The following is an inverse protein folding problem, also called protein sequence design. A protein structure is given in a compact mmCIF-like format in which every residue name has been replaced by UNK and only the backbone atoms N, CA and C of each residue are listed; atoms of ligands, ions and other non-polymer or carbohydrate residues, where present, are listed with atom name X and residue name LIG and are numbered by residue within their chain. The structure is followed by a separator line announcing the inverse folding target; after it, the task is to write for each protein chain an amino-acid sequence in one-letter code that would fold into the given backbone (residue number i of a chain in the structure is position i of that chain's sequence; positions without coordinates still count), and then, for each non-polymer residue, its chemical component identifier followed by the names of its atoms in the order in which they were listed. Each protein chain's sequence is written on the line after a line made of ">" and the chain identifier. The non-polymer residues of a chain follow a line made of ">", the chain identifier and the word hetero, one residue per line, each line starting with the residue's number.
data_IF_895989134294
#
_entry.id   IF_895989134294
#
_cell.length_a   1.000
_cell.length_b   1.000
_cell.length_c   1.000
_cell.angle_alpha   90.00
_cell.angle_beta   90.00
_cell.angle_gamma   90.00
#
_symmetry.space_group_name_H-M   'P 1'
#
loop_
_entity.id
_entity.type
_entity.pdbx_description
1 polymer ?
#
# COMPACT_ATOMS: atom_id res chain seq x y z
N UNK A 1 -14.46 17.15 52.20
CA UNK A 1 -13.82 16.94 50.84
C UNK A 1 -13.74 16.15 49.97
N UNK A 2 -13.91 16.73 48.95
CA UNK A 2 -14.11 16.42 47.53
C UNK A 2 -12.72 16.27 46.80
N UNK A 3 -12.55 14.66 46.52
CA UNK A 3 -11.29 14.38 45.76
C UNK A 3 -11.70 14.04 44.34
N UNK A 4 -11.35 15.17 43.73
CA UNK A 4 -11.20 15.36 42.48
C UNK A 4 -10.31 14.10 41.70
N UNK A 5 -11.09 13.07 41.20
CA UNK A 5 -10.32 11.97 40.30
C UNK A 5 -9.59 12.90 39.68
N UNK A 6 -8.03 12.81 39.20
CA UNK A 6 -7.75 12.93 37.78
C UNK A 6 -8.32 12.01 36.65
N UNK A 7 -8.53 12.40 35.95
CA UNK A 7 -9.24 11.79 34.46
C UNK A 7 -7.88 11.43 33.67
N UNK A 8 -6.98 10.22 33.46
CA UNK A 8 -5.89 10.16 32.94
C UNK A 8 -6.42 10.23 31.75
N UNK A 9 -6.27 11.24 30.84
CA UNK A 9 -6.29 11.33 29.59
C UNK A 9 -5.70 10.53 28.71
N UNK A 10 -5.99 9.26 28.58
CA UNK A 10 -5.09 8.39 27.39
C UNK A 10 -4.76 9.22 26.53
N UNK A 11 -3.94 9.69 26.16
CA UNK A 11 -3.21 10.03 24.90
C UNK A 11 -3.86 9.09 23.98
N UNK A 12 -4.44 8.50 23.45
CA UNK A 12 -4.62 7.29 21.80
C UNK A 12 -4.32 7.90 20.86
N UNK A 13 -3.08 7.62 20.17
CA UNK A 13 -2.46 7.81 19.12
C UNK A 13 -3.69 7.64 17.89
N UNK A 14 -4.12 8.56 17.06
CA UNK A 14 -5.24 8.62 15.91
C UNK A 14 -5.29 7.32 15.45
N UNK A 15 -6.24 6.26 15.29
CA UNK A 15 -5.65 5.30 14.44
C UNK A 15 -5.72 5.56 12.94
N UNK A 16 -4.92 5.28 12.00
CA UNK A 16 -4.98 5.63 10.75
C UNK A 16 -5.22 3.70 9.92
N UNK A 17 -5.35 2.86 10.40
CA UNK A 17 -5.70 2.17 9.78
C UNK A 17 -5.72 0.75 10.23
N UNK A 18 -5.66 -0.58 9.74
CA UNK A 18 -5.92 -2.05 10.21
C UNK A 18 -4.77 -2.56 9.49
N UNK A 19 -4.00 -4.01 10.40
CA UNK A 19 -3.14 -4.72 9.32
C UNK A 19 -4.03 -5.54 8.52
N UNK A 20 -4.48 -5.22 7.28
CA UNK A 20 -5.50 -6.34 6.47
C UNK A 20 -4.61 -7.80 6.36
N UNK A 21 -3.26 -7.83 6.00
CA UNK A 21 -2.80 -9.03 5.89
C UNK A 21 -0.98 -8.81 6.40
N UNK A 22 -0.69 -10.08 6.99
CA UNK A 22 0.28 -10.14 7.68
C UNK A 22 1.02 -11.62 7.54
N UNK A 23 2.30 -11.16 6.86
CA UNK A 23 3.05 -12.56 6.58
C UNK A 23 4.75 -12.42 7.41
N UNK A 24 4.76 -13.54 7.84
CA UNK A 24 5.85 -13.78 8.32
C UNK A 24 6.84 -12.75 9.20
N UNK A 25 7.74 -12.43 9.64
CA UNK A 25 7.63 -11.46 10.98
C UNK A 25 7.24 -10.18 10.64
N UNK A 26 6.75 -9.21 11.88
CA UNK A 26 6.36 -8.17 11.19
C UNK A 26 6.09 -7.66 12.70
N UNK A 27 6.62 -6.35 12.94
CA UNK A 27 6.81 -6.04 14.47
C UNK A 27 6.44 -4.29 14.54
N UNK A 28 5.61 -4.13 15.88
CA UNK A 28 4.97 -2.47 15.98
C UNK A 28 5.68 -2.23 16.94
N UNK A 29 5.62 -0.80 17.22
CA UNK A 29 6.91 -0.18 18.32
C UNK A 29 6.36 1.43 17.97
N UNK A 30 6.02 1.92 19.24
CA UNK A 30 5.84 3.53 18.95
C UNK A 30 6.44 4.44 20.37
N UNK A 31 6.17 5.69 20.67
CA UNK A 31 6.63 6.32 21.68
C UNK A 31 6.39 6.00 23.12
N UNK A 32 4.95 5.34 23.09
CA UNK A 32 3.86 4.97 24.48
C UNK A 32 4.13 3.42 24.77
N UNK A 33 4.75 2.70 23.56
CA UNK A 33 5.33 1.47 23.73
C UNK A 33 6.48 1.08 22.52
N UNK A 34 7.58 1.55 23.62
CA UNK A 34 8.71 1.01 22.87
C UNK A 34 9.45 -0.32 22.51
N UNK A 35 8.86 -1.24 23.51
CA UNK A 35 8.99 -2.71 23.37
C UNK A 35 8.26 -2.95 21.82
N UNK A 36 9.05 -3.44 20.91
CA UNK A 36 8.27 -3.68 19.54
C UNK A 36 7.28 -5.31 20.66
N UNK A 37 6.23 -5.66 19.26
CA UNK A 37 5.35 -6.30 19.36
C UNK A 37 4.95 -6.96 17.97
N UNK A 38 4.64 -8.21 17.99
CA UNK A 38 4.12 -8.70 16.94
C UNK A 38 2.45 -8.23 16.27
N UNK A 39 2.70 -8.24 15.36
CA UNK A 39 1.64 -7.58 14.56
C UNK A 39 0.81 -8.70 14.29
N UNK A 40 -0.73 -8.87 14.64
CA UNK A 40 -1.81 -9.30 14.29
C UNK A 40 -2.31 -9.10 12.98
N UNK A 41 -3.05 -9.83 12.30
CA UNK A 41 -4.19 -9.84 11.42
C UNK A 41 -5.63 -8.77 12.36
N UNK A 42 -5.82 -7.78 11.70
CA UNK A 42 -6.84 -6.43 12.36
C UNK A 42 -5.67 -6.08 13.31
N UNK A 43 -5.36 -5.90 13.43
CA UNK A 43 -4.07 -5.25 14.57
C UNK A 43 -4.48 -3.59 14.40
N UNK A 44 -5.27 -2.95 15.21
CA UNK A 44 -5.08 -1.00 14.89
C UNK A 44 -3.67 -1.04 14.59
N UNK A 45 -3.58 -0.08 13.86
CA UNK A 45 -2.53 0.82 13.29
C UNK A 45 -2.76 2.14 13.71
N UNK A 46 -1.82 2.95 14.27
CA UNK A 46 -1.50 4.48 14.74
C UNK A 46 -0.74 5.41 13.94
N UNK A 47 -1.25 6.75 14.48
CA UNK A 47 -0.11 7.71 14.11
C UNK A 47 1.53 7.55 14.98
N UNK A 48 2.11 7.48 14.19
CA UNK A 48 3.51 7.56 14.41
C UNK A 48 4.09 5.81 14.82
N UNK A 49 3.33 5.43 14.83
CA UNK A 49 3.74 3.76 14.63
C UNK A 49 4.84 3.74 13.87
N UNK A 50 6.23 2.75 14.79
CA UNK A 50 6.93 2.61 13.60
C UNK A 50 6.79 0.57 13.09
N UNK A 51 7.00 0.22 12.05
CA UNK A 51 6.33 -0.73 11.95
C UNK A 51 7.70 -1.59 11.01
N UNK A 52 7.85 -2.38 11.22
CA UNK A 52 9.29 -3.32 11.04
C UNK A 52 8.91 -4.58 10.42
N UNK A 53 9.23 -5.08 9.43
CA UNK A 53 9.35 -6.30 8.74
C UNK A 53 10.50 -6.94 8.59
N UNK A 54 11.01 -8.36 8.58
CA UNK A 54 11.85 -9.83 8.84
C UNK A 54 12.30 -9.40 6.87
N UNK A 55 12.93 -10.52 6.76
CA UNK A 55 13.37 -11.32 5.80
C UNK A 55 12.23 -11.75 4.62
N UNK A 56 11.25 -12.47 5.11
CA UNK A 56 10.62 -12.89 4.70
C UNK A 56 8.85 -11.81 5.22
N UNK A 57 8.97 -11.11 5.40
CA UNK A 57 8.11 -9.87 6.16
C UNK A 57 7.25 -9.31 5.73
N UNK A 58 6.13 -9.29 5.43
CA UNK A 58 5.17 -8.86 4.30
C UNK A 58 3.94 -7.85 5.52
N UNK A 59 3.39 -6.81 5.29
CA UNK A 59 2.58 -6.40 6.22
C UNK A 59 1.54 -5.46 4.56
N UNK A 60 0.52 -5.79 4.55
CA UNK A 60 -0.48 -5.28 4.28
C UNK A 60 -1.38 -4.21 5.25
N UNK A 61 -1.49 -2.93 4.94
CA UNK A 61 -2.28 -1.55 5.94
C UNK A 61 -3.10 -1.32 4.79
N UNK A 62 -4.52 -1.51 5.06
CA UNK A 62 -5.56 -0.74 4.52
C UNK A 62 -5.76 0.59 5.64
N UNK A 63 -5.97 1.27 5.31
CA UNK A 63 -5.86 2.78 5.83
C UNK A 63 -7.52 3.37 5.71
N UNK A 64 -7.35 3.77 6.47
CA UNK A 64 -9.36 4.67 6.67
C UNK A 64 -9.83 5.21 5.45
N UNK A 65 -8.75 6.18 4.54
CA UNK A 65 -9.13 6.01 3.47
C UNK A 65 -9.62 5.19 2.10
N UNK A 66 -9.38 4.09 2.21
CA UNK A 66 -9.39 3.09 1.83
C UNK A 66 -8.22 2.21 1.02
N UNK A 67 -7.20 3.27 0.86
CA UNK A 67 -5.74 3.36 0.36
C UNK A 67 -5.19 1.96 1.26
N UNK A 68 -4.15 1.33 0.49
CA UNK A 68 -3.88 0.34 0.57
C UNK A 68 -2.03 0.52 0.96
N UNK A 69 -1.18 0.49 1.70
CA UNK A 69 0.11 0.49 1.83
C UNK A 69 0.55 -0.81 1.99
N UNK A 70 1.67 -1.64 1.24
CA UNK A 70 1.89 -2.87 1.13
C UNK A 70 3.79 -2.44 2.16
N UNK A 71 4.40 -2.92 2.53
CA UNK A 71 5.28 -2.60 3.36
C UNK A 71 6.09 -4.31 3.02
N UNK A 72 6.74 -4.31 2.31
CA UNK A 72 7.92 -5.76 1.90
C UNK A 72 8.62 -6.10 2.93
N UNK A 73 9.62 -6.88 2.46
CA UNK A 73 10.67 -7.12 3.63
C UNK A 73 11.82 -6.15 3.88
N UNK A 74 12.42 -6.83 5.40
CA UNK A 74 13.41 -5.98 5.30
C UNK A 74 13.17 -4.26 5.60
N UNK A 75 11.67 -3.75 5.92
CA UNK A 75 11.75 -2.51 5.84
C UNK A 75 11.32 -2.06 7.09
N UNK A 76 11.58 -1.07 7.30
CA UNK A 76 11.27 0.17 8.33
C UNK A 76 10.32 1.42 8.29
N UNK A 77 9.21 1.76 8.37
CA UNK A 77 8.39 2.45 8.10
C UNK A 77 7.78 3.21 9.01
N UNK A 78 7.60 4.09 9.23
CA UNK A 78 6.86 5.27 10.11
C UNK A 78 5.26 5.66 9.46
N UNK A 79 4.41 6.04 10.25
CA UNK A 79 2.86 6.97 9.87
C UNK A 79 3.33 7.96 10.31
N UNK A 80 3.57 8.84 9.82
CA UNK A 80 3.95 10.26 10.04
C UNK A 80 2.96 11.57 10.24
N UNK A 81 2.14 11.11 8.88
CA UNK A 81 0.66 11.90 8.56
C UNK A 81 -0.51 11.28 8.65
N UNK A 82 -2.08 11.14 8.83
CA UNK A 82 -2.93 10.91 8.20
C UNK A 82 -4.06 12.29 8.90
N UNK A 83 -4.60 12.76 7.75
CA UNK A 83 -5.94 13.47 7.86
C UNK A 83 -6.82 13.36 7.16
N UNK A 84 -7.84 12.37 7.72
CA UNK A 84 -8.82 11.97 6.77
C UNK A 84 -10.48 13.50 7.14
N UNK A 85 -10.87 14.21 5.96
CA UNK A 85 -11.69 14.67 6.13
C UNK A 85 -12.34 14.60 5.35
N UNK A 86 -13.68 13.91 5.53
CA UNK A 86 -14.87 13.48 4.26
C UNK A 86 -15.06 14.78 3.29
N UNK A 87 -15.29 15.80 4.01
CA UNK A 87 -15.54 16.55 3.22
C UNK A 87 -14.17 17.63 2.44
N UNK A 88 -13.36 17.81 2.91
CA UNK A 88 -12.17 18.50 2.79
C UNK A 88 -11.08 18.04 1.84
N UNK A 89 -11.23 16.14 1.72
CA UNK A 89 -9.85 15.12 0.96
C UNK A 89 -8.93 15.08 2.06
N UNK A 90 -8.09 14.56 1.45
CA UNK A 90 -7.43 13.52 2.39
C UNK A 90 -5.67 14.19 2.25
N UNK A 91 -5.11 13.84 3.10
CA UNK A 91 -3.64 13.55 3.12
C UNK A 91 -2.87 12.52 3.99
N UNK A 92 -2.04 11.85 3.25
CA UNK A 92 -1.56 10.66 4.02
C UNK A 92 -0.29 10.72 3.76
N UNK A 93 0.45 10.26 4.87
CA UNK A 93 2.14 10.86 4.78
C UNK A 93 2.61 9.81 5.59
N UNK A 94 3.99 8.57 5.22
CA UNK A 94 4.59 7.83 5.71
C UNK A 94 5.91 8.40 5.26
N UNK A 95 7.12 8.19 6.06
CA UNK A 95 8.24 7.95 6.14
C UNK A 95 9.04 6.59 5.69
N UNK A 96 9.42 6.16 4.73
CA UNK A 96 10.07 4.96 4.64
C UNK A 96 11.98 5.01 4.68
N UNK A 97 12.13 4.63 5.97
CA UNK A 97 13.45 4.85 6.41
C UNK A 97 14.22 3.58 5.89
N UNK A 98 13.39 2.43 5.19
CA UNK A 98 14.58 1.77 4.35
C UNK A 98 13.50 0.57 3.67
N UNK A 99 13.83 -0.26 2.78
CA UNK A 99 13.04 -1.15 2.23
C UNK A 99 11.99 -1.10 1.30
N UNK A 100 11.24 -1.60 1.13
CA UNK A 100 10.37 -1.77 0.00
C UNK A 100 8.73 -1.96 0.24
N UNK A 101 8.28 -1.21 -0.35
CA UNK A 101 6.56 -0.28 -0.35
C UNK A 101 6.14 -0.20 -1.56
N UNK A 102 4.76 -0.39 -1.25
CA UNK A 102 3.89 -0.50 -2.45
C UNK A 102 2.94 0.56 -2.00
N UNK A 103 2.53 1.71 -2.92
CA UNK A 103 1.24 2.47 -2.34
C UNK A 103 0.14 2.31 -3.36
N UNK A 104 -0.81 2.23 -2.99
CA UNK A 104 -2.23 2.37 -3.90
C UNK A 104 -3.15 2.81 -3.89
N UNK A 105 -3.13 4.25 -4.27
CA UNK A 105 -4.33 5.14 -4.02
C UNK A 105 -5.79 4.56 -3.69
N UNK A 106 -6.52 5.09 -2.69
CA UNK A 106 -8.18 4.56 -2.72
C UNK A 106 -8.96 4.95 -3.51
N UNK A 107 -10.32 5.17 -3.76
CA UNK A 107 -11.36 5.61 -4.22
C UNK A 107 -10.76 7.11 -4.34
N UNK A 108 -10.48 7.65 -5.94
CA UNK A 108 -10.08 9.34 -5.65
C UNK A 108 -11.09 10.48 -6.08
N UNK A 109 -11.30 10.50 -4.93
CA UNK A 109 -12.26 11.96 -4.84
C UNK A 109 -11.01 13.28 -5.24
N UNK A 110 -11.57 13.90 -5.78
CA UNK A 110 -11.30 15.13 -6.42
C UNK A 110 -10.38 15.82 -4.89
N UNK A 111 -9.16 16.14 -4.66
CA UNK A 111 -8.29 16.54 -3.82
C UNK A 111 -7.40 15.53 -2.82
N UNK A 112 -7.76 13.82 -3.33
CA UNK A 112 -6.73 13.25 -2.17
C UNK A 112 -5.32 13.35 -2.83
N UNK A 113 -4.33 13.49 -1.76
CA UNK A 113 -2.78 13.34 -1.49
C UNK A 113 -2.32 12.63 -0.86
N UNK A 114 -1.41 11.83 -1.38
CA UNK A 114 -0.37 11.00 -0.21
C UNK A 114 0.65 11.54 -0.62
N UNK A 115 1.43 11.84 0.58
CA UNK A 115 2.99 11.60 0.83
C UNK A 115 3.81 10.19 0.95
N UNK A 116 4.85 10.08 0.32
CA UNK A 116 5.99 9.29 1.15
C UNK A 116 7.23 9.80 0.72
N UNK A 117 7.82 9.97 1.69
CA UNK A 117 9.01 10.42 2.19
C UNK A 117 10.02 9.38 2.41
N UNK A 118 11.07 9.84 2.11
CA UNK A 118 12.83 8.79 1.96
C UNK A 118 13.94 9.65 2.64
N UNK A 119 14.49 9.23 3.19
CA UNK A 119 15.82 9.87 3.40
C UNK A 119 16.49 11.30 2.64
N UNK A 120 16.07 10.96 1.50
CA UNK A 120 16.31 11.86 0.76
C UNK A 120 15.52 11.87 -0.33
N UNK A 121 14.51 11.77 -0.60
CA UNK A 121 13.14 12.47 -1.29
C UNK A 121 11.92 12.26 -0.65
N UNK A 122 11.26 13.78 -1.39
CA UNK A 122 9.33 13.78 -1.56
C UNK A 122 8.90 12.89 -2.27
N UNK A 123 8.07 12.25 -2.12
CA UNK A 123 7.27 11.50 -3.34
C UNK A 123 5.81 11.90 -2.96
N UNK A 124 5.25 12.85 -4.12
CA UNK A 124 3.66 13.08 -4.16
C UNK A 124 3.51 12.04 -4.92
N UNK A 125 2.00 11.43 -4.09
CA UNK A 125 0.49 10.43 -4.79
C UNK A 125 -0.18 10.92 -5.38
N UNK A 126 -0.71 10.81 -6.09
CA UNK A 126 -2.12 11.26 -6.85
C UNK A 126 -2.62 10.69 -7.93
N UNK A 127 -3.65 9.50 -6.81
CA UNK A 127 -4.31 8.53 -7.96
C UNK A 127 -4.09 7.76 -8.66
N UNK A 128 -2.85 6.82 -8.12
CA UNK A 128 -2.02 5.52 -8.87
C UNK A 128 -1.91 5.04 -7.87
N UNK A 129 -0.89 3.67 -8.21
CA UNK A 129 -0.10 2.63 -7.71
C UNK A 129 1.27 2.79 -7.74
N UNK A 130 1.76 3.19 -7.23
CA UNK A 130 3.55 3.53 -6.69
C UNK A 130 4.06 2.78 -6.37
N UNK A 131 5.30 2.06 -6.39
CA UNK A 131 6.00 1.04 -6.04
C UNK A 131 7.29 1.64 -5.55
N UNK A 132 8.11 1.46 -4.08
CA UNK A 132 9.16 2.40 -4.09
C UNK A 132 9.99 1.41 -2.98
N UNK A 133 11.61 1.78 -3.29
CA UNK A 133 12.47 0.78 -2.59
C UNK A 133 13.68 2.03 -2.10
N UNK A 134 13.90 1.78 -0.64
CA UNK A 134 15.22 3.00 -0.09
C UNK A 134 16.35 1.95 0.82
N UNK A 135 17.29 2.35 -0.01
CA UNK A 135 18.77 1.65 0.79
C UNK A 135 19.15 0.92 -0.31
N UNK A 136 20.04 0.02 0.25
CA UNK A 136 20.71 -1.09 -1.11
C UNK A 136 19.60 -1.47 -1.79
N UNK A 137 18.47 -1.75 -2.16
CA UNK A 137 17.88 -2.52 -2.64
C UNK A 137 17.39 -1.85 -3.88
N UNK A 138 17.48 -0.47 -3.47
CA UNK A 138 17.05 0.94 -4.79
C UNK A 138 18.41 1.02 -5.71
N UNK A 139 19.80 0.59 -4.73
CA UNK A 139 20.75 0.83 -5.49
C UNK A 139 21.44 -0.48 -6.64
N UNK A 140 20.58 -1.64 -5.79
CA UNK A 140 20.92 -2.92 -6.44
C UNK A 140 20.13 -2.95 -8.08
N UNK A 141 19.21 -2.50 -7.97
CA UNK A 141 17.72 -2.49 -8.73
C UNK A 141 18.83 -1.44 -10.02
N UNK A 142 18.93 0.42 -9.62
CA UNK A 142 20.13 0.85 -10.66
C UNK A 142 21.11 0.48 -11.08
N UNK A 143 22.02 -0.45 -10.79
CA UNK A 143 22.86 -0.81 -11.01
C UNK A 143 22.44 -1.91 -13.11
N UNK A 144 21.54 -2.13 -12.85
CA UNK A 144 20.92 -3.06 -13.99
C UNK A 144 20.38 -1.71 -14.81
N UNK A 145 20.03 -0.51 -14.33
CA UNK A 145 19.41 0.42 -15.25
C UNK A 145 20.22 1.54 -16.26
N UNK A 146 19.53 2.10 -16.93
CA UNK A 146 20.42 2.80 -17.63
C UNK A 146 21.45 4.00 -17.33
N UNK A 147 22.54 4.05 -18.64
CA UNK A 147 23.88 4.40 -17.96
C UNK A 147 23.90 5.40 -17.18
N UNK A 148 22.81 6.54 -16.94
CA UNK A 148 23.26 7.49 -15.86
C UNK A 148 22.41 7.28 -14.31
N UNK A 149 21.78 5.87 -14.82
CA UNK A 149 20.90 5.35 -13.17
C UNK A 149 22.61 4.79 -12.20
N UNK A 150 22.81 3.97 -13.23
CA UNK A 150 23.91 2.96 -12.97
C UNK A 150 24.98 3.68 -12.49
N UNK A 151 26.08 4.57 -13.17
CA UNK A 151 26.99 5.09 -12.70
C UNK A 151 26.54 6.18 -11.69
N UNK A 152 25.32 6.52 -11.37
CA UNK A 152 25.22 7.91 -10.00
C UNK A 152 25.91 7.18 -8.70
N UNK A 153 26.49 8.13 -8.54
CA UNK A 153 27.26 8.07 -6.79
C UNK A 153 25.66 7.44 -5.57
N UNK A 154 25.53 6.11 -5.36
CA UNK A 154 24.15 6.08 -4.43
C UNK A 154 24.79 5.81 -3.33
N UNK A 155 24.08 6.18 -2.29
CA UNK A 155 24.72 5.55 -0.75
C UNK A 155 24.01 4.32 -0.79
N UNK A 156 24.38 3.66 -0.02
CA UNK A 156 23.41 2.20 0.16
C UNK A 156 22.58 2.03 1.45
N UNK A 157 22.41 3.06 2.36
CA UNK A 157 21.43 2.96 3.14
C UNK A 157 20.19 4.42 2.84
N UNK A 158 20.26 5.14 2.29
CA UNK A 158 19.46 6.20 1.67
C UNK A 158 18.81 6.08 0.25
N UNK A 159 19.62 5.82 -0.85
CA UNK A 159 19.36 5.70 -2.40
C UNK A 159 17.96 5.23 -2.33
N UNK A 160 17.06 5.81 -3.32
CA UNK A 160 15.57 5.98 -3.07
C UNK A 160 15.00 5.73 -4.65
N UNK A 161 14.30 4.68 -5.04
CA UNK A 161 13.77 4.51 -6.50
C UNK A 161 12.23 4.58 -6.13
N UNK A 162 12.22 5.00 -7.16
CA UNK A 162 10.37 4.99 -7.39
C UNK A 162 9.83 4.56 -8.51
N UNK A 163 8.72 3.60 -8.91
CA UNK A 163 8.05 3.63 -9.93
C UNK A 163 6.70 3.57 -9.90
N UNK A 164 6.23 4.53 -11.27
CA UNK A 164 4.79 4.32 -11.38
C UNK A 164 4.26 3.31 -12.01
N UNK A 165 3.24 2.72 -11.74
CA UNK A 165 2.48 1.30 -11.80
C UNK A 165 1.21 1.58 -12.47
N UNK A 166 0.69 2.25 -12.65
CA UNK A 166 -0.64 2.93 -13.53
C UNK A 166 -1.60 3.31 -12.39
N UNK A 167 -2.55 3.40 -12.71
CA UNK A 167 -3.79 4.04 -11.94
C UNK A 167 -4.24 2.61 -10.70
N UNK A 168 -5.01 3.91 -9.68
CA UNK A 168 -5.07 3.09 -8.31
C UNK A 168 -6.13 2.12 -8.84
N UNK A 169 -6.83 1.08 -7.56
CA UNK A 169 -7.87 0.85 -7.46
C UNK A 169 -9.40 1.77 -7.46
N UNK A 170 -10.33 1.02 -8.43
CA UNK A 170 -11.65 1.83 -8.31
C UNK A 170 -10.88 2.92 -9.27
N UNK A 171 -10.56 3.10 -10.19
CA UNK A 171 -10.62 3.83 -11.42
C UNK A 171 -11.54 3.22 -12.19
N UNK A 172 -12.52 3.84 -12.87
CA UNK A 172 -13.39 3.62 -14.02
C UNK A 172 -12.38 3.09 -15.73
N UNK A 173 -12.74 2.59 -16.51
CA UNK A 173 -11.72 2.19 -17.35
C UNK A 173 -11.84 3.86 -18.11
N UNK A 174 -10.97 4.02 -18.65
CA UNK A 174 -10.60 5.39 -19.42
C UNK A 174 -9.99 6.40 -18.51
N UNK A 175 -9.98 6.52 -16.96
CA UNK A 175 -9.36 7.12 -15.96
C UNK A 175 -7.97 7.46 -16.37
N UNK A 176 -7.61 8.84 -15.97
CA UNK A 176 -6.30 9.39 -16.05
C UNK A 176 -5.98 8.42 -15.11
N UNK A 177 -4.44 7.80 -15.77
CA UNK A 177 -3.53 7.14 -15.21
C UNK A 177 -2.71 7.61 -13.94
N UNK A 178 -3.08 8.48 -13.24
CA UNK A 178 -2.83 8.95 -12.04
C UNK A 178 -1.51 9.95 -12.23
N UNK A 179 -0.84 10.30 -11.06
CA UNK A 179 0.86 11.24 -11.43
C UNK A 179 1.52 10.69 -10.25
N UNK A 180 2.78 10.52 -10.30
CA UNK A 180 3.66 10.94 -8.93
C UNK A 180 4.63 11.93 -9.01
N UNK A 181 5.13 12.79 -7.93
CA UNK A 181 6.36 13.55 -8.27
C UNK A 181 7.43 13.45 -7.32
N UNK A 182 8.74 13.32 -7.75
CA UNK A 182 9.65 12.98 -6.73
C UNK A 182 10.65 14.38 -6.33
N UNK A 183 10.76 14.78 -5.12
CA UNK A 183 12.01 16.01 -5.27
C UNK A 183 12.58 15.90 -4.79
N UNK A 184 13.65 15.74 -4.88
CA UNK A 184 15.18 16.06 -4.20
C UNK A 184 16.41 17.35 -4.82
N UNK A 185 16.95 17.66 -3.89
CA UNK A 185 17.95 18.37 -4.32
C UNK A 185 17.49 19.75 -4.71
N UNK A 186 16.27 20.12 -4.55
CA UNK A 186 15.55 21.66 -5.13
C UNK A 186 14.96 20.88 -6.90
N UNK A 187 14.79 20.18 -7.14
CA UNK A 187 14.55 19.66 -8.00
C UNK A 187 13.27 18.62 -8.12
N UNK A 188 12.33 18.60 -9.23
CA UNK A 188 10.82 17.85 -8.80
C UNK A 188 10.98 17.14 -10.15
N UNK A 189 11.00 15.76 -10.68
CA UNK A 189 10.83 14.74 -11.37
C UNK A 189 9.28 14.46 -11.32
N UNK A 190 8.36 14.82 -12.61
CA UNK A 190 6.96 13.82 -12.44
C UNK A 190 7.25 12.74 -13.20
N UNK A 191 5.95 11.35 -12.62
CA UNK A 191 6.06 10.53 -13.59
C UNK A 191 4.87 10.87 -13.85
N UNK A 192 4.29 10.39 -15.04
CA UNK A 192 2.92 10.23 -15.44
C UNK A 192 2.22 8.84 -16.62
N UNK A 193 3.41 8.50 -16.70
CA UNK A 193 3.37 7.37 -17.46
C UNK A 193 3.52 5.63 -16.34
N UNK A 194 2.89 4.82 -17.08
CA UNK A 194 3.09 3.55 -16.76
C UNK A 194 4.57 3.12 -16.79
N UNK A 195 5.38 2.29 -16.22
CA UNK A 195 6.98 2.09 -15.87
C UNK A 195 8.27 3.01 -15.91
N UNK A 196 7.29 4.70 -15.85
CA UNK A 196 8.51 5.58 -15.53
C UNK A 196 8.88 5.45 -13.92
N UNK A 197 10.23 5.86 -13.81
CA UNK A 197 10.84 5.83 -12.56
C UNK A 197 11.62 6.85 -12.47
N UNK A 198 11.96 7.26 -11.36
CA UNK A 198 13.00 8.09 -10.80
C UNK A 198 13.57 7.72 -10.09
N UNK A 199 15.05 7.78 -9.38
CA UNK A 199 15.76 7.25 -8.86
C UNK A 199 16.78 8.94 -7.97
N UNK A 200 16.79 8.32 -7.04
CA UNK A 200 17.61 9.29 -5.83
C UNK A 200 18.83 8.98 -5.78
N UNK A 201 19.70 8.98 -6.13
CA UNK A 201 20.93 7.81 -5.10
C UNK A 201 21.91 8.80 -3.68
N UNK A 202 21.73 9.79 -3.51
CA UNK A 202 21.73 10.50 -2.20
C UNK A 202 21.35 11.33 -1.70
N UNK A 203 21.47 12.24 -0.89
CA UNK A 203 20.84 13.57 -0.20
C UNK A 203 21.40 14.55 -0.41
N UNK A 204 20.36 15.36 -1.10
CA UNK A 204 20.84 17.00 -1.81
C UNK A 204 21.30 16.82 -3.34
N UNK A 205 21.12 15.62 -3.89
CA UNK A 205 21.11 14.95 -5.39
C UNK A 205 19.69 15.13 -5.97
N UNK A 206 20.11 16.21 -7.81
CA UNK A 206 18.79 15.68 -8.13
C UNK A 206 17.85 14.34 -8.56
N UNK A 207 16.41 14.68 -8.33
CA UNK A 207 15.84 12.43 -8.65
C UNK A 207 16.73 12.74 -10.70
N UNK A 208 17.39 11.36 -10.91
CA UNK A 208 17.39 11.33 -12.24
C UNK A 208 16.24 10.65 -12.62
N UNK A 209 15.56 11.22 -13.81
CA UNK A 209 14.42 10.74 -14.18
C UNK A 209 13.80 11.61 -15.06
N UNK A 210 12.09 11.46 -15.57
CA UNK A 210 12.18 9.82 -15.51
C UNK A 210 12.65 9.33 -16.62
N UNK A 211 13.14 7.77 -16.20
CA UNK A 211 13.07 6.90 -17.00
C UNK A 211 12.40 5.86 -17.22
N UNK A 212 12.28 4.98 -17.81
CA UNK A 212 11.49 3.68 -18.25
C UNK A 212 12.54 2.58 -17.78
N UNK A 213 11.51 1.92 -16.30
CA UNK A 213 12.33 0.69 -15.68
C UNK A 213 12.53 -0.30 -16.73
N UNK A 214 13.38 -0.97 -16.72
CA UNK A 214 14.24 -2.49 -17.28
C UNK A 214 12.43 -3.80 -16.36
N UNK A 215 12.72 -4.68 -17.21
CA UNK A 215 12.15 -5.46 -16.41
C UNK A 215 12.60 -6.29 -15.79
N UNK A 216 13.66 -5.95 -15.27
CA UNK A 216 14.07 -6.87 -14.38
C UNK A 216 14.50 -6.41 -13.38
N UNK A 217 14.63 -5.07 -13.11
CA UNK A 217 14.68 -3.81 -12.29
C UNK A 217 13.24 -3.84 -11.51
N UNK A 218 12.28 -3.79 -12.34
CA UNK A 218 10.52 -4.37 -12.18
C UNK A 218 10.71 -5.49 -11.31
N UNK A 219 10.80 -6.52 -12.04
CA UNK A 219 10.96 -7.37 -11.14
C UNK A 219 11.48 -7.78 -9.80
N UNK A 220 12.82 -7.08 -9.78
CA UNK A 220 13.68 -6.75 -8.55
C UNK A 220 12.54 -6.43 -7.72
N UNK A 221 11.85 -5.43 -8.10
CA UNK A 221 11.20 -4.46 -7.05
C UNK A 221 10.14 -4.96 -6.38
N UNK A 222 9.54 -5.82 -7.69
CA UNK A 222 8.28 -6.46 -6.66
C UNK A 222 8.60 -7.51 -6.21
N UNK A 223 9.74 -8.57 -6.10
CA UNK A 223 10.07 -9.62 -5.55
C UNK A 223 10.46 -9.20 -3.53
N UNK A 224 10.95 -7.79 -3.73
CA UNK A 224 11.19 -7.13 -2.80
C UNK A 224 10.22 -6.36 -1.97
N UNK A 225 9.19 -6.08 -2.57
CA UNK A 225 7.41 -5.81 -2.18
C UNK A 225 6.73 -7.18 -1.78
N UNK A 226 6.75 -8.39 -2.64
CA UNK A 226 6.28 -9.37 -2.40
C UNK A 226 7.30 -10.99 -2.16
N UNK A 227 7.74 -10.55 -1.16
CA UNK A 227 8.50 -11.73 -0.93
C UNK A 227 7.41 -13.15 -0.92
N UNK A 228 8.46 -13.96 -1.91
CA UNK A 228 7.91 -15.57 -1.78
C UNK A 228 8.35 -16.26 -0.37
N UNK A 229 7.69 -16.98 0.01
CA UNK A 229 7.48 -18.01 1.42
C UNK A 229 8.89 -18.52 0.79
N UNK A 230 9.97 -18.46 1.42
CA UNK A 230 11.00 -19.27 1.66
C UNK A 230 10.56 -20.48 2.40
N UNK A 231 10.21 -21.60 1.36
CA UNK A 231 9.56 -23.03 2.30
C UNK A 231 8.29 -23.68 1.15
N UNK A 232 8.64 -24.86 0.72
CA UNK A 232 8.32 -25.71 0.09
C UNK A 232 7.63 -25.51 -1.01
N UNK A 233 7.89 -26.18 -2.24
CA UNK A 233 7.20 -26.52 -3.34
C UNK A 233 6.95 -25.95 -4.43
N UNK A 234 7.76 -26.03 -5.20
CA UNK A 234 7.04 -25.56 -6.68
C UNK A 234 5.79 -25.93 -7.17
N UNK A 235 4.91 -24.82 -7.37
CA UNK A 235 3.60 -24.60 -8.17
C UNK A 235 3.09 -22.96 -8.59
N UNK A 236 3.95 -22.06 -8.86
CA UNK A 236 3.72 -20.87 -8.67
C UNK A 236 4.30 -19.89 -9.62
N UNK A 237 4.78 -20.14 -11.06
CA UNK A 237 5.06 -19.43 -12.20
C UNK A 237 4.01 -19.11 -12.90
N UNK A 238 2.73 -19.01 -12.61
CA UNK A 238 1.76 -18.80 -13.44
C UNK A 238 0.57 -17.80 -12.57
N UNK A 239 0.54 -16.70 -12.68
CA UNK A 239 0.02 -15.28 -12.44
C UNK A 239 0.80 -14.09 -12.03
N UNK A 240 1.66 -13.39 -13.17
CA UNK A 240 1.49 -11.86 -13.89
C UNK A 240 0.23 -11.73 -13.63
N UNK A 241 -0.39 -11.14 -13.02
CA UNK A 241 -1.47 -10.00 -13.50
C UNK A 241 -2.32 -9.96 -11.86
N UNK A 242 -1.77 -8.99 -11.80
CA UNK A 242 -2.05 -7.74 -10.66
C UNK A 242 -3.80 -8.27 -10.21
N UNK A 243 -4.26 -9.40 -9.86
CA UNK A 243 -5.23 -9.43 -9.59
C UNK A 243 -5.28 -9.14 -7.95
N UNK A 244 -5.51 -7.97 -7.19
CA UNK A 244 -6.22 -8.14 -5.99
C UNK A 244 -7.42 -8.91 -5.48
N UNK A 245 -6.96 -10.15 -4.83
CA UNK A 245 -8.26 -10.92 -4.10
C UNK A 245 -8.87 -10.31 -2.99
N UNK A 246 -9.56 -8.98 -3.12
CA UNK A 246 -10.51 -8.42 -1.89
C UNK A 246 -11.35 -10.05 -1.78
N UNK A 247 -10.88 -10.26 -0.72
CA UNK A 247 -12.03 -11.60 -0.22
C UNK A 247 -13.15 -10.75 0.59
N UNK A 248 -14.56 -10.71 -0.07
CA UNK A 248 -15.13 -10.55 0.55
C UNK A 248 -15.02 -10.89 1.97
N UNK A 249 -15.20 -9.87 3.12
CA UNK A 249 -15.44 -10.52 4.60
C UNK A 249 -16.73 -10.82 4.42
N UNK A 250 -17.00 -12.62 4.88
CA UNK A 250 -18.38 -12.97 5.03
C UNK A 250 -18.67 -12.62 6.47
N UNK A 251 -19.63 -11.76 6.62
CA UNK A 251 -20.74 -11.64 7.98
C UNK A 251 -21.29 -12.44 7.80
N UNK A 252 -21.33 -13.50 8.89
CA UNK A 252 -22.19 -14.89 9.39
C UNK A 252 -23.15 -13.86 10.27
N UNK A 253 -24.02 -13.55 9.79
CA UNK A 253 -25.46 -12.83 10.93
C UNK A 253 -26.41 -14.40 10.73
N UNK A 254 -26.00 -14.97 11.86
CA UNK A 254 -27.20 -16.58 11.80
C UNK A 254 -28.25 -15.98 11.27
N UNK A 255 -28.82 -16.48 10.61
CA UNK A 255 -30.40 -16.67 9.61
C UNK A 255 -31.07 -18.08 10.13
N UNK A 256 -32.05 -18.59 10.58
CA UNK A 256 -33.12 -19.72 10.37
C UNK A 256 -32.88 -19.78 9.36
N UNK A 257 -33.21 -21.68 9.50
CA UNK A 257 -33.34 -22.60 8.66
C UNK A 257 -35.14 -21.86 7.99
N UNK A 258 -35.68 -22.20 6.76
CA UNK A 258 -36.80 -22.09 6.23
C UNK A 258 -36.94 -24.32 6.10
N UNK A 259 -38.45 -24.22 6.54
CA UNK A 259 -39.01 -25.53 6.71
C UNK A 259 -38.89 -26.05 4.83
N UNK A 260 -38.76 -27.40 4.57
CA UNK A 260 -39.29 -28.02 3.14
C UNK A 260 -41.00 -28.04 2.65
N UNK A 261 -40.44 -27.36 1.46
CA UNK A 261 -42.20 -26.66 0.84
C UNK A 261 -42.10 -27.61 -0.43
N UNK A 262 -43.24 -28.71 -0.39
CA UNK A 262 -43.15 -29.96 -1.08
C UNK A 262 -43.27 -29.60 -3.43
N UNK A 263 -42.55 -29.94 -3.77
CA UNK A 263 -43.07 -29.72 -5.35
C UNK A 263 -45.00 -30.25 -5.70
N UNK A 264 -45.25 -29.13 -6.85
CA UNK A 264 -46.32 -30.14 -6.95
C UNK A 264 -45.53 -30.33 -8.79
N UNK A 265 -46.46 -31.39 -9.03
CA UNK A 265 -45.81 -31.83 -10.52
C UNK A 265 -46.65 -31.37 -11.70
N UNK A 266 -46.57 -31.51 -12.94
CA UNK A 266 -47.33 -30.95 -13.97
C UNK A 266 -48.92 -31.60 -14.76
N UNK A 267 -49.46 -30.71 -14.90
CA UNK A 267 -50.75 -31.37 -15.90
C UNK A 267 -51.87 -30.33 -15.57
N UNK A 268 -52.19 -29.32 -15.81
CA UNK A 268 -53.74 -29.26 -16.63
C UNK A 268 -53.94 -28.20 -17.31
N UNK A 269 -54.91 -28.14 -18.72
CA UNK A 269 -55.17 -27.37 -19.14
C UNK A 269 -55.60 -26.56 -19.05
N UNK A 270 -56.07 -25.09 -19.94
CA UNK A 270 -56.62 -24.18 -20.81
C UNK A 270 -58.27 -24.14 -20.89
N UNK A 271 -58.29 -23.10 -20.33
CA UNK A 271 -59.66 -22.42 -20.00
C UNK A 271 -59.36 -20.81 -21.03
N UNK A 272 -60.19 -20.30 -22.09
CA UNK A 272 -60.42 -19.59 -22.85
C UNK A 272 -61.92 -18.40 -22.33
N UNK A 273 -61.91 -17.44 -22.73
CA UNK A 273 -62.15 -16.02 -21.92
C UNK A 273 -63.38 -15.82 -22.23
N UNK A 274 -64.11 -14.71 -21.46
CA UNK A 274 -65.53 -14.36 -21.33
C UNK A 274 -65.51 -12.85 -21.11
N UNK A 275 -65.40 -11.90 -22.15
CA UNK A 275 -66.10 -10.71 -22.37
C UNK A 275 -67.61 -10.44 -22.05
N UNK A 276 -67.69 -9.10 -21.76
CA UNK A 276 -67.99 -8.10 -22.00
C UNK A 276 -67.13 -6.72 -21.35
#
# INVERSE_FOLDING_TARGET
>A
MLSWGAANAQNSSAQVGVAAAVVGEVKLSNAQSPKPKTVAVRERIALADLIQTGKGGRLQLLLLDRSTFTIGANSVIRIDRFVYDPSRGRTSGATVVRGAFRFMSGQSNRGNSAAVSSPVATIGIRGTILEGVVGEGARDIAKHEDKAVREADADKKTATLVVLRGPGAGTEPGAEVGAASVTSGGVTVELTEPMQAAFVPRAGAAPIGPFRISPGGLSSLHDQVFPEKSGGGGLGKALLGGALIILPAVINGGGKKPARGSTPGPNDPAGVPGKP
#
